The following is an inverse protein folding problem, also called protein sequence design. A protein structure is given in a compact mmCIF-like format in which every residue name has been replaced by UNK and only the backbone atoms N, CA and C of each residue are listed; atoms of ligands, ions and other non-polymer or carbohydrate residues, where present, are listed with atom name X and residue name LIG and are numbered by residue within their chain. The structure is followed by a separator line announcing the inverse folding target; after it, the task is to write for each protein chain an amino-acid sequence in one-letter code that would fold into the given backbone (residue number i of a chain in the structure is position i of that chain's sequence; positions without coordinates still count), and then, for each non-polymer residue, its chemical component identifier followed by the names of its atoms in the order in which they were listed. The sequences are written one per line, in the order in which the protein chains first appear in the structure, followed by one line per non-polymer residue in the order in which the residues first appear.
data_IF_108825252954
#
_entry.id   IF_108825252954
#
_cell.length_a   1.000
_cell.length_b   1.000
_cell.length_c   1.000
_cell.angle_alpha   90.00
_cell.angle_beta   90.00
_cell.angle_gamma   90.00
#
_symmetry.space_group_name_H-M   'P 1'
#
loop_
_entity.id
_entity.type
_entity.pdbx_description
1 polymer ?
#
# COMPACT_ATOMS: atom_id res chain seq x y z
N UNK A 1 -0.28 34.88 16.93
CA UNK A 1 -0.57 33.19 15.71
C UNK A 1 -0.08 32.15 17.10
N UNK A 2 -1.02 31.75 16.59
CA UNK A 2 -1.08 30.27 17.22
C UNK A 2 -0.03 29.62 16.49
N UNK A 3 1.33 28.58 17.40
CA UNK A 3 1.86 27.70 16.62
C UNK A 3 1.15 26.49 16.19
N UNK A 4 1.36 26.89 14.38
CA UNK A 4 0.84 25.53 14.32
C UNK A 4 1.83 23.82 14.40
N UNK A 5 1.09 23.17 14.98
CA UNK A 5 2.09 21.76 15.17
C UNK A 5 2.50 20.88 14.33
N UNK A 6 3.41 20.29 14.25
CA UNK A 6 3.96 19.32 13.10
C UNK A 6 2.75 18.32 13.08
N UNK A 7 2.83 18.40 11.75
CA UNK A 7 1.86 17.40 11.06
C UNK A 7 3.01 16.60 10.37
N UNK A 8 2.56 14.99 10.05
CA UNK A 8 2.96 14.38 9.13
C UNK A 8 1.97 13.67 8.19
N UNK A 9 2.08 13.84 7.07
CA UNK A 9 1.59 13.09 5.82
C UNK A 9 2.27 11.92 5.62
N UNK A 10 1.40 10.90 6.20
CA UNK A 10 1.89 9.10 5.44
C UNK A 10 0.90 8.88 4.19
N UNK A 11 1.85 8.32 3.29
CA UNK A 11 0.77 7.63 2.20
C UNK A 11 1.25 6.26 2.00
N UNK A 12 0.05 5.34 2.32
CA UNK A 12 0.93 4.01 1.78
C UNK A 12 0.31 3.80 0.21
N UNK A 13 0.91 3.33 -0.11
CA UNK A 13 0.94 3.15 -2.01
C UNK A 13 -0.45 2.07 -2.40
N UNK A 14 -0.92 1.41 -1.16
CA UNK A 14 -1.82 0.67 -1.46
C UNK A 14 -3.01 1.67 -1.57
N UNK A 15 -3.15 2.74 -1.00
CA UNK A 15 -4.21 3.33 -1.51
C UNK A 15 -4.64 3.38 -2.91
N UNK A 16 -3.89 3.63 -3.70
CA UNK A 16 -3.87 3.55 -4.78
C UNK A 16 -4.21 2.08 -5.94
N UNK A 17 -3.80 1.04 -4.75
CA UNK A 17 -4.23 -0.32 -5.32
C UNK A 17 -5.58 -0.81 -5.55
N UNK A 18 -6.87 -0.57 -5.50
CA UNK A 18 -8.24 -1.24 -5.85
C UNK A 18 -8.31 -2.52 -5.76
N UNK A 19 -8.79 -3.32 -4.66
CA UNK A 19 -9.09 -4.71 -4.78
C UNK A 19 -10.88 -4.96 -4.17
N UNK A 20 -10.78 -6.12 -5.17
CA UNK A 20 -12.78 -6.22 -4.89
C UNK A 20 -13.41 -6.18 -3.17
N UNK A 21 -13.95 -6.21 -2.75
CA UNK A 21 -14.47 -5.54 -1.76
C UNK A 21 -15.53 -6.91 -1.33
N UNK A 22 -16.40 -6.88 -2.19
CA UNK A 22 -17.38 -8.03 -1.95
C UNK A 22 -17.15 -9.19 -2.15
N UNK A 23 -17.53 -10.30 -0.95
CA UNK A 23 -16.61 -11.91 -1.52
C UNK A 23 -16.85 -12.31 -2.39
N UNK A 24 -18.20 -12.09 -2.74
CA UNK A 24 -19.11 -12.43 -4.27
C UNK A 24 -18.66 -11.88 -5.63
N UNK A 25 -17.95 -10.89 -5.44
CA UNK A 25 -17.02 -10.51 -6.78
C UNK A 25 -16.22 -11.70 -7.08
N UNK A 26 -16.62 -12.35 -8.45
CA UNK A 26 -15.96 -13.52 -9.26
C UNK A 26 -14.09 -13.31 -8.93
N UNK A 27 -13.91 -11.61 -8.82
CA UNK A 27 -12.37 -11.69 -9.05
C UNK A 27 -11.79 -12.06 -7.41
N UNK A 28 -13.05 -11.57 -6.39
CA UNK A 28 -12.43 -11.50 -4.54
C UNK A 28 -11.58 -12.99 -4.49
N UNK A 29 -11.55 -14.20 -4.95
CA UNK A 29 -10.31 -15.23 -4.78
C UNK A 29 -9.37 -14.57 -5.36
N UNK A 30 -9.26 -13.93 -6.70
CA UNK A 30 -7.86 -13.69 -7.09
C UNK A 30 -7.01 -12.89 -5.83
N UNK A 31 -7.50 -12.16 -5.16
CA UNK A 31 -7.18 -10.96 -4.24
C UNK A 31 -6.69 -11.68 -3.02
N UNK A 32 -7.42 -12.92 -2.65
CA UNK A 32 -7.41 -13.77 -1.20
C UNK A 32 -5.90 -13.37 -0.71
N UNK A 33 -5.30 -12.82 -0.80
CA UNK A 33 -3.83 -12.62 -0.13
C UNK A 33 -3.95 -12.57 1.16
N UNK A 34 -2.52 -13.59 1.86
CA UNK A 34 -2.75 -13.31 2.83
C UNK A 34 -1.90 -11.88 3.52
N UNK A 35 -2.43 -11.52 4.82
CA UNK A 35 -2.40 -9.36 4.51
C UNK A 35 -1.67 -9.23 6.09
N UNK A 36 -0.05 -9.61 5.64
CA UNK A 36 1.13 -9.13 6.69
C UNK A 36 2.47 -9.46 6.30
N UNK A 37 3.38 -8.13 6.40
CA UNK A 37 4.50 -8.23 5.95
C UNK A 37 5.79 -9.73 6.48
N UNK A 38 6.01 -10.41 5.22
CA UNK A 38 6.75 -11.34 5.29
C UNK A 38 7.75 -11.32 3.76
N UNK A 39 9.43 -11.82 3.72
CA UNK A 39 9.89 -11.56 2.70
C UNK A 39 9.43 -12.73 1.73
N UNK A 40 8.60 -13.75 1.97
CA UNK A 40 7.95 -14.44 0.97
C UNK A 40 6.59 -13.48 0.13
N UNK A 41 5.69 -12.77 1.35
CA UNK A 41 4.78 -11.93 0.72
C UNK A 41 5.50 -10.36 -0.33
N UNK A 42 6.44 -10.19 0.33
CA UNK A 42 6.78 -8.98 -0.21
C UNK A 42 7.78 -9.26 -2.09
N UNK A 43 8.09 -10.57 -1.96
CA UNK A 43 9.01 -10.57 -2.84
C UNK A 43 8.10 -12.30 -3.66
N UNK A 44 7.76 -13.47 -3.15
CA UNK A 44 8.13 -14.92 -3.92
C UNK A 44 6.84 -14.87 -4.13
N UNK A 45 5.65 -14.50 -3.61
CA UNK A 45 4.33 -14.60 -3.55
C UNK A 45 3.78 -14.03 -5.14
N UNK A 46 4.33 -13.01 -5.22
CA UNK A 46 3.80 -12.25 -6.35
C UNK A 46 3.73 -12.96 -7.65
N UNK A 47 4.89 -13.91 -8.53
CA UNK A 47 4.69 -14.43 -9.46
C UNK A 47 3.53 -14.90 -9.90
N UNK A 48 2.89 -16.28 -8.26
CA UNK A 48 2.21 -17.15 -8.17
C UNK A 48 0.66 -16.14 -8.55
N UNK A 49 0.67 -15.38 -7.92
CA UNK A 49 -0.52 -14.34 -7.96
C UNK A 49 -0.91 -13.77 -9.38
N UNK A 50 -0.01 -13.53 -10.54
CA UNK A 50 0.22 -12.86 -11.40
C UNK A 50 -0.40 -14.27 -12.30
N UNK A 51 0.25 -15.30 -12.36
CA UNK A 51 0.00 -16.12 -13.61
C UNK A 51 -1.59 -16.59 -13.01
N UNK A 52 -2.03 -16.53 -11.76
CA UNK A 52 -3.61 -16.79 -11.64
C UNK A 52 -4.18 -15.91 -12.58
N UNK A 53 -4.18 -14.88 -12.55
CA UNK A 53 -4.37 -13.91 -13.50
C UNK A 53 -4.69 -14.33 -14.84
N UNK A 54 -3.33 -14.52 -15.44
CA UNK A 54 -2.93 -14.51 -17.07
C UNK A 54 -3.36 -15.81 -17.56
N UNK A 55 -3.47 -17.17 -16.55
CA UNK A 55 -3.64 -18.36 -16.53
C UNK A 55 -5.57 -18.31 -16.87
N UNK A 56 -5.96 -17.25 -16.58
CA UNK A 56 -8.15 -17.14 -17.00
C UNK A 56 -8.06 -15.82 -17.86
N UNK A 57 -6.69 -15.58 -18.54
CA UNK A 57 -7.03 -15.16 -19.27
C UNK A 57 -7.29 -13.33 -19.27
N UNK A 58 -6.97 -12.63 -17.83
CA UNK A 58 -7.39 -11.34 -17.09
C UNK A 58 -6.15 -10.67 -17.43
N UNK A 59 -5.79 -9.20 -17.38
CA UNK A 59 -5.73 -8.54 -17.46
C UNK A 59 -4.41 -8.69 -16.06
N UNK A 60 -3.56 -8.10 -15.52
CA UNK A 60 -3.30 -7.86 -13.99
C UNK A 60 -3.61 -6.34 -13.31
N UNK A 61 -3.95 -6.42 -12.52
CA UNK A 61 -4.26 -5.52 -11.59
C UNK A 61 -2.94 -4.08 -11.53
N UNK A 62 -3.80 -2.77 -11.31
CA UNK A 62 -2.78 -1.92 -11.74
C UNK A 62 -3.17 -0.70 -10.59
N UNK A 63 -2.03 0.15 -10.26
CA UNK A 63 -2.58 1.29 -9.59
C UNK A 63 -2.85 2.37 -10.34
N UNK A 64 -4.15 3.15 -9.34
CA UNK A 64 -4.53 4.07 -10.26
C UNK A 64 -5.01 5.18 -9.20
N UNK A 65 -4.87 6.52 -9.81
CA UNK A 65 -5.08 7.75 -9.16
C UNK A 65 -4.70 8.69 -8.23
N UNK A 66 -3.00 8.26 -8.80
CA UNK A 66 -2.09 8.89 -8.11
C UNK A 66 -1.97 9.84 -8.47
N UNK A 67 -1.79 10.47 -10.07
CA UNK A 67 -1.97 11.30 -10.98
C UNK A 67 -2.20 12.39 -10.02
N UNK A 68 -1.44 13.67 -10.01
CA UNK A 68 -2.05 15.24 -9.44
C UNK A 68 -1.75 14.90 -8.09
N UNK A 69 -2.21 13.58 -7.50
CA UNK A 69 -2.56 13.66 -5.48
C UNK A 69 -1.45 14.37 -4.68
N UNK A 70 -0.23 15.00 -5.03
CA UNK A 70 0.44 15.68 -4.42
C UNK A 70 0.15 17.25 -4.42
N UNK A 71 -0.94 17.74 -5.10
CA UNK A 71 -1.03 18.91 -5.22
C UNK A 71 -1.98 18.90 -4.56
N UNK A 72 -2.59 18.35 -4.03
CA UNK A 72 -3.79 18.25 -3.00
C UNK A 72 -3.16 18.98 -1.81
N UNK A 73 -1.84 19.34 -1.04
CA UNK A 73 -1.36 19.22 -0.11
C UNK A 73 -0.19 20.68 -0.28
N UNK A 74 -0.48 21.07 1.43
CA UNK A 74 0.61 22.44 1.22
C UNK A 74 1.66 21.73 2.12
N UNK A 75 3.12 21.75 2.07
CA UNK A 75 4.31 21.92 2.65
C UNK A 75 5.23 22.98 3.09
N UNK A 76 5.69 22.49 4.09
CA UNK A 76 6.82 23.59 4.89
C UNK A 76 7.79 23.70 4.25
N UNK A 77 8.25 24.61 4.15
CA UNK A 77 9.73 24.96 2.92
C UNK A 77 10.67 23.95 3.59
N UNK A 78 11.17 23.66 4.58
CA UNK A 78 11.98 23.11 5.06
C UNK A 78 11.38 20.91 5.08
N UNK A 79 10.05 20.97 4.38
CA UNK A 79 9.44 19.58 4.57
C UNK A 79 10.33 18.86 3.74
N UNK A 80 10.49 17.60 4.02
CA UNK A 80 11.31 16.42 3.07
C UNK A 80 10.21 15.18 3.76
N UNK A 81 10.31 14.62 2.47
CA UNK A 81 9.58 13.17 2.15
C UNK A 81 10.79 12.00 2.44
N UNK A 82 10.08 11.22 3.16
CA UNK A 82 10.94 10.09 3.75
C UNK A 82 10.54 8.71 3.27
N UNK A 83 11.32 7.66 2.39
CA UNK A 83 9.91 6.91 1.54
C UNK A 83 11.01 4.96 2.53
N UNK A 84 10.11 4.15 2.25
CA UNK A 84 10.59 2.70 2.39
C UNK A 84 9.41 1.58 1.78
N UNK A 85 9.80 0.57 1.89
CA UNK A 85 9.17 -0.70 1.56
C UNK A 85 7.58 -0.66 2.59
N UNK A 86 7.94 -0.51 3.95
CA UNK A 86 7.35 -0.89 4.73
C UNK A 86 6.63 0.79 5.59
N UNK A 87 5.18 0.04 5.83
CA UNK A 87 4.77 1.59 6.67
C UNK A 87 4.86 2.01 8.04
N UNK A 88 5.79 0.50 8.77
CA UNK A 88 6.27 0.40 9.96
C UNK A 88 7.33 1.89 9.91
N UNK A 89 7.60 1.78 8.96
CA UNK A 89 9.02 2.74 9.29
C UNK A 89 8.21 4.41 8.94
N UNK A 90 7.47 4.51 8.71
CA UNK A 90 6.68 6.02 9.10
C UNK A 90 7.06 6.23 10.65
N UNK A 91 7.03 5.08 11.76
CA UNK A 91 7.53 6.03 13.05
C UNK A 91 9.23 5.47 13.16
N UNK A 92 10.09 5.58 12.42
CA UNK A 92 11.54 5.92 12.21
C UNK A 92 11.71 7.29 12.62
N UNK A 93 12.94 6.94 13.79
CA UNK A 93 13.55 8.07 14.30
C UNK A 93 13.22 9.39 13.87
N UNK A 94 13.94 9.65 12.76
CA UNK A 94 13.66 10.78 11.75
C UNK A 94 12.60 11.50 11.17
N UNK A 95 11.25 10.67 11.30
CA UNK A 95 10.34 10.58 10.98
C UNK A 95 9.20 10.72 11.62
N UNK A 96 9.50 10.61 13.03
CA UNK A 96 8.39 10.42 14.32
C UNK A 96 8.44 11.67 15.01
N UNK A 97 10.00 12.54 14.78
CA UNK A 97 10.39 13.34 15.97
C UNK A 97 9.46 14.50 16.11
N UNK A 98 9.01 14.88 17.14
CA UNK A 98 7.79 16.00 17.45
C UNK A 98 6.60 16.05 16.87
N UNK A 99 6.58 15.36 16.28
CA UNK A 99 4.65 15.48 15.17
C UNK A 99 3.44 15.03 16.26
N UNK A 100 3.01 16.37 16.30
CA UNK A 100 1.60 16.24 17.14
C UNK A 100 0.38 15.61 15.96
N UNK A 101 0.31 15.49 15.05
CA UNK A 101 -0.83 14.91 14.26
C UNK A 101 -0.01 14.29 13.16
N UNK A 102 -0.47 13.16 12.79
CA UNK A 102 -0.49 12.17 12.13
C UNK A 102 -2.00 11.76 10.87
N UNK A 103 -1.69 12.28 9.39
CA UNK A 103 -2.83 11.82 8.56
C UNK A 103 -2.00 11.11 7.90
N UNK A 104 -2.90 9.20 7.78
CA UNK A 104 -2.41 8.92 6.83
C UNK A 104 -3.32 8.46 5.85
N UNK A 105 -3.45 8.41 4.78
CA UNK A 105 -3.83 7.59 3.64
C UNK A 105 -3.17 6.55 2.81
N UNK A 106 -4.24 5.82 3.03
CA UNK A 106 -4.19 4.02 3.58
C UNK A 106 -5.53 2.92 3.25
N UNK A 107 -4.86 2.04 2.58
CA UNK A 107 -5.90 1.15 2.96
C UNK A 107 -6.78 0.20 4.16
N UNK A 108 -5.72 0.80 5.18
CA UNK A 108 -5.89 0.62 6.43
C UNK A 108 -5.69 1.31 7.43
N UNK A 109 -6.14 1.10 8.48
CA UNK A 109 -5.93 2.22 9.27
C UNK A 109 -4.44 1.86 10.36
N UNK A 110 -3.55 1.21 9.97
CA UNK A 110 -2.23 0.59 11.21
C UNK A 110 -2.40 1.12 12.64
N UNK A 111 -3.80 1.01 13.53
CA UNK A 111 -4.12 1.10 14.74
C UNK A 111 -4.27 -0.24 15.75
N UNK A 112 -3.69 -1.70 15.09
CA UNK A 112 -3.53 -2.27 15.68
C UNK A 112 -4.48 -3.49 15.28
N UNK A 113 -4.40 -4.19 14.80
CA UNK A 113 -5.07 -5.32 13.82
C UNK A 113 -4.53 -6.76 14.95
N UNK A 114 -3.87 -7.06 15.77
CA UNK A 114 -3.29 -8.15 16.20
C UNK A 114 -2.50 -7.34 17.76
N UNK A 115 -2.37 -8.23 18.45
CA UNK A 115 -2.08 -8.43 19.92
C UNK A 115 -0.54 -7.18 19.78
N UNK A 116 -0.71 -6.36 20.58
CA UNK A 116 0.53 -5.36 20.39
C UNK A 116 1.74 -5.67 20.83
N UNK A 117 3.11 -5.56 19.88
CA UNK A 117 4.42 -6.12 20.11
C UNK A 117 4.60 -4.52 20.67
N UNK A 118 6.24 -4.89 21.65
CA UNK A 118 7.07 -3.84 21.62
C UNK A 118 7.42 -2.47 21.48
N UNK A 119 7.67 -2.69 19.70
CA UNK A 119 8.19 -2.20 18.54
C UNK A 119 6.79 -2.40 17.47
N UNK A 120 7.10 -0.99 16.77
CA UNK A 120 5.92 -1.01 15.87
C UNK A 120 6.04 -1.32 14.78
N UNK A 121 5.38 -2.36 14.12
CA UNK A 121 4.81 -2.90 13.09
C UNK A 121 4.34 -2.48 12.24
N UNK A 122 3.96 -2.91 10.79
CA UNK A 122 3.19 -2.42 9.74
C UNK A 122 1.67 -2.09 10.29
N UNK A 123 1.04 -3.05 11.43
CA UNK A 123 0.11 -2.87 11.47
C UNK A 123 -0.58 -2.53 12.27
N UNK A 124 0.18 -2.06 13.38
CA UNK A 124 -0.19 -1.31 14.24
C UNK A 124 0.81 0.28 15.08
N UNK A 125 1.82 1.07 14.12
CA UNK A 125 2.61 2.13 14.35
C UNK A 125 2.04 3.54 14.83
N UNK A 126 0.62 3.62 14.07
CA UNK A 126 -0.40 4.79 14.41
C UNK A 126 -0.52 4.68 15.90
N UNK A 127 -0.47 3.33 16.98
CA UNK A 127 -0.66 3.31 18.08
C UNK A 127 -0.15 4.15 18.86
N UNK A 128 1.42 3.91 18.02
CA UNK A 128 2.93 4.33 18.86
C UNK A 128 2.93 5.80 18.99
N UNK A 129 2.51 6.29 17.90
CA UNK A 129 1.77 7.35 17.97
C UNK A 129 1.31 8.29 18.94
N UNK A 130 0.11 8.02 18.70
CA UNK A 130 -0.99 8.14 19.98
C UNK A 130 -0.76 8.34 21.43
N UNK A 131 0.57 7.32 21.56
CA UNK A 131 1.43 6.80 22.97
C UNK A 131 2.04 8.21 23.00
N UNK A 132 2.86 8.56 22.17
CA UNK A 132 3.52 9.73 22.57
C UNK A 132 2.75 11.18 22.38
N UNK A 133 1.43 11.08 22.27
CA UNK A 133 0.28 12.49 22.10
C UNK A 133 -0.29 12.64 20.94
N UNK A 134 0.50 12.20 19.60
CA UNK A 134 0.13 12.46 18.56
C UNK A 134 -1.55 12.35 18.23
N UNK A 135 -2.29 13.24 17.39
CA UNK A 135 -3.68 12.67 17.14
C UNK A 135 -3.67 12.34 16.00
N UNK A 136 -4.50 11.27 15.54
CA UNK A 136 -4.61 10.40 14.43
C UNK A 136 -5.45 10.77 13.66
N UNK A 137 -5.50 10.80 12.37
CA UNK A 137 -6.34 10.89 11.50
C UNK A 137 -6.26 9.56 9.84
N UNK A 138 -6.85 9.13 9.18
CA UNK A 138 -7.00 8.32 8.49
C UNK A 138 -8.06 8.61 7.18
N UNK A 139 -7.35 8.58 6.01
CA UNK A 139 -8.32 8.86 5.06
C UNK A 139 -8.28 7.50 4.33
N UNK A 140 -9.37 6.41 4.17
CA UNK A 140 -9.79 5.84 2.88
C UNK A 140 -9.46 5.91 2.02
N UNK A 141 -9.47 5.01 0.90
CA UNK A 141 -9.28 5.44 -0.74
C UNK A 141 -10.81 5.75 -0.98
N UNK A 142 -11.20 5.93 -1.57
CA UNK A 142 -12.86 5.98 -1.94
C UNK A 142 -13.43 4.83 -2.92
N UNK A 143 -12.34 4.04 -2.85
CA UNK A 143 -12.76 2.20 -3.55
C UNK A 143 -13.10 1.09 -2.01
N UNK A 144 -12.66 1.79 -0.69
CA UNK A 144 -12.26 0.87 0.24
C UNK A 144 -13.84 1.35 1.01
N UNK A 145 -14.34 0.22 1.70
CA UNK A 145 -15.41 0.38 2.39
C UNK A 145 -14.44 0.21 3.90
N UNK A 146 -14.38 1.31 4.94
CA UNK A 146 -14.30 1.53 6.66
C UNK A 146 -15.10 0.30 7.19
N UNK A 147 -16.24 -0.12 7.10
CA UNK A 147 -17.02 -1.13 7.45
C UNK A 147 -16.34 -2.39 7.55
N UNK A 148 -15.77 -2.82 6.65
CA UNK A 148 -15.41 -3.94 6.92
C UNK A 148 -13.52 -4.28 7.36
N UNK A 149 -13.30 -2.76 8.05
CA UNK A 149 -12.03 -3.18 8.91
C UNK A 149 -12.97 -2.84 10.34
N UNK A 150 -11.79 -3.86 10.93
CA UNK A 150 -11.62 -4.33 12.71
C UNK A 150 -11.71 -2.71 13.02
N UNK A 151 -12.30 -2.49 14.58
CA UNK A 151 -12.04 -0.97 14.94
C UNK A 151 -10.86 -1.24 15.44
N UNK A 152 -10.25 0.20 15.61
CA UNK A 152 -9.39 0.44 16.25
C UNK A 152 -8.53 0.21 17.52
N UNK A 153 -7.42 0.00 17.93
CA UNK A 153 -7.50 -0.20 19.10
C UNK A 153 -6.75 1.49 19.99
N UNK A 154 -6.68 2.33 19.28
CA UNK A 154 -6.77 4.03 20.05
C UNK A 154 -7.61 4.90 19.10
N UNK A 155 -7.86 6.15 19.82
CA UNK A 155 -8.95 6.71 19.05
C UNK A 155 -7.82 7.36 17.63
N UNK A 156 -9.06 7.06 16.55
CA UNK A 156 -8.69 7.38 15.34
C UNK A 156 -9.64 8.29 14.61
N UNK A 157 -9.61 9.63 13.76
CA UNK A 157 -10.69 9.76 13.07
C UNK A 157 -10.53 9.36 11.92
N UNK A 158 -11.58 8.38 11.41
CA UNK A 158 -11.66 7.81 9.97
C UNK A 158 -12.44 8.67 9.05
N UNK A 159 -12.29 8.60 7.93
CA UNK A 159 -13.06 8.92 6.83
C UNK A 159 -12.49 8.62 5.82
N UNK A 160 -13.84 8.52 4.57
CA UNK A 160 -13.22 8.17 3.45
C UNK A 160 -12.87 9.22 2.66
N UNK A 161 -11.69 9.22 1.79
CA UNK A 161 -11.38 10.13 0.93
C UNK A 161 -12.30 11.12 0.63
N UNK A 162 -12.78 12.34 0.68
CA UNK A 162 -13.76 13.14 0.05
C UNK A 162 -12.75 13.62 -1.89
N UNK A 163 -11.79 13.45 -1.55
CA UNK A 163 -10.62 14.09 -2.87
C UNK A 163 -10.58 15.70 -2.09
N UNK A 164 -9.89 15.93 -3.52
CA UNK A 164 -9.66 17.61 -3.14
C UNK A 164 -8.66 18.20 -2.13
N UNK A 165 -8.43 19.57 -1.92
CA UNK A 165 -7.12 19.90 -1.16
C UNK A 165 -7.33 19.35 -0.10
N UNK A 166 -6.24 18.82 0.80
CA UNK A 166 -6.36 19.09 2.50
C UNK A 166 -5.92 20.00 3.23
N UNK A 167 -6.39 20.43 4.48
CA UNK A 167 -6.43 21.62 4.57
C UNK A 167 -4.96 21.71 5.95
N UNK A 168 -4.27 22.72 5.72
CA UNK A 168 -3.13 22.91 6.71
C UNK A 168 -1.89 22.81 5.99
N UNK A 169 -0.93 22.48 6.57
CA UNK A 169 1.02 22.56 6.15
C UNK A 169 1.58 21.19 6.96
N UNK A 170 1.56 20.61 5.95
CA UNK A 170 2.47 19.18 6.12
C UNK A 170 3.77 19.80 6.70
N UNK A 171 4.64 19.20 7.22
CA UNK A 171 5.97 19.32 8.04
C UNK A 171 6.90 18.37 7.81
N UNK A 172 6.28 17.29 7.41
CA UNK A 172 7.17 15.97 7.07
C UNK A 172 6.02 14.94 6.37
N UNK A 173 6.70 14.08 5.07
CA UNK A 173 6.15 13.30 4.54
C UNK A 173 6.44 11.93 4.69
N UNK A 174 5.90 10.95 4.37
CA UNK A 174 6.19 9.66 4.40
C UNK A 174 5.37 8.79 3.52
N UNK A 175 6.39 8.08 2.52
CA UNK A 175 5.58 7.29 1.70
C UNK A 175 6.37 5.51 1.51
N UNK A 176 5.09 4.62 2.11
CA UNK A 176 5.38 3.47 1.93
C UNK A 176 5.10 2.85 0.45
N UNK A 177 5.91 2.08 0.13
CA UNK A 177 5.87 1.03 -1.32
C UNK A 177 4.45 0.25 -0.75
N UNK A 178 4.78 -0.72 -0.01
CA UNK A 178 3.94 -1.58 0.27
C UNK A 178 3.82 -2.75 -0.56
N UNK A 179 5.38 -3.30 -0.35
CA UNK A 179 5.26 -4.36 -1.38
C UNK A 179 4.48 -5.82 -0.92
N UNK A 180 4.12 -5.83 0.28
CA UNK A 180 3.24 -7.21 0.27
C UNK A 180 1.80 -7.13 0.12
N UNK A 181 1.15 -5.60 0.08
CA UNK A 181 0.07 -5.61 -0.58
C UNK A 181 -0.14 -5.21 -2.39
N UNK A 182 0.97 -4.06 -2.68
CA UNK A 182 0.98 -3.79 -3.95
C UNK A 182 1.92 -4.48 -4.57
N UNK A 183 2.03 -4.70 -6.03
CA UNK A 183 2.49 -6.14 -6.55
C UNK A 183 3.97 -5.26 -7.61
N UNK A 184 4.49 -5.90 -7.72
CA UNK A 184 6.18 -5.38 -8.01
C UNK A 184 5.95 -5.23 -10.08
N UNK A 185 4.85 -5.24 -10.55
CA UNK A 185 4.44 -4.92 -11.60
C UNK A 185 4.23 -3.44 -11.53
N UNK A 186 3.53 -2.68 -10.21
CA UNK A 186 3.27 -1.78 -9.85
C UNK A 186 4.49 -1.03 -9.68
N UNK A 187 5.50 -1.21 -9.44
CA UNK A 187 6.48 -0.48 -9.16
C UNK A 187 6.75 1.20 -10.06
N UNK A 188 6.92 0.79 -11.17
CA UNK A 188 6.65 2.02 -12.36
C UNK A 188 6.33 3.12 -11.99
N UNK A 189 4.99 2.93 -11.30
CA UNK A 189 3.65 3.72 -10.90
C UNK A 189 4.21 4.57 -9.42
N UNK A 190 4.94 3.55 -8.90
CA UNK A 190 5.19 4.15 -7.50
C UNK A 190 6.48 5.15 -7.84
N UNK A 191 7.05 4.27 -8.23
CA UNK A 191 8.30 5.68 -8.09
C UNK A 191 7.96 6.51 -9.19
N UNK A 192 7.45 6.45 -9.91
CA UNK A 192 6.78 7.42 -10.72
C UNK A 192 5.98 8.63 -10.06
N UNK A 193 5.13 8.43 -9.00
CA UNK A 193 4.61 9.33 -8.24
C UNK A 193 5.41 9.50 -6.78
N UNK A 194 6.64 8.43 -6.30
CA UNK A 194 7.90 9.52 -5.99
C UNK A 194 8.60 10.58 -6.41
N UNK A 195 8.47 10.50 -7.84
CA UNK A 195 9.44 11.87 -8.56
C UNK A 195 8.53 13.24 -8.21
N UNK A 196 7.17 12.72 -8.74
CA UNK A 196 5.99 13.88 -8.94
C UNK A 196 5.93 14.52 -7.63
N UNK A 197 6.22 13.84 -6.59
CA UNK A 197 6.28 14.67 -5.02
C UNK A 197 7.12 16.17 -4.87
N UNK A 198 6.51 17.13 -4.54
CA UNK A 198 7.27 18.22 -4.64
C UNK A 198 8.57 18.72 -3.61
N UNK A 199 8.89 17.40 -2.95
CA UNK A 199 9.63 17.83 -2.13
C UNK A 199 11.47 16.80 -1.93
N UNK A 200 12.58 17.32 -1.46
CA UNK A 200 13.43 16.41 -1.59
C UNK A 200 12.97 15.20 -0.68
N UNK A 201 13.80 14.04 -1.23
CA UNK A 201 13.52 12.79 -1.36
C UNK A 201 14.76 12.28 0.00
N UNK A 202 14.02 11.72 0.69
CA UNK A 202 15.16 10.61 1.50
C UNK A 202 14.72 9.39 2.03
N UNK A 203 15.34 8.23 1.20
CA UNK A 203 15.25 6.63 1.54
C UNK A 203 16.10 6.02 2.75
N UNK A 204 14.62 5.88 3.37
CA UNK A 204 14.98 5.10 5.01
C UNK A 204 16.10 3.66 4.58
N UNK A 205 15.53 3.19 3.52
CA UNK A 205 16.57 2.03 2.76
C UNK A 205 16.31 1.83 1.57
N UNK A 206 17.37 0.78 1.30
CA UNK A 206 17.46 0.44 -0.60
C UNK A 206 16.26 0.06 -0.84
N UNK A 207 15.58 1.01 -2.03
CA UNK A 207 14.45 0.19 -2.10
C UNK A 207 14.46 0.72 -3.90
N UNK A 208 15.42 -0.51 -4.31
CA UNK A 208 15.57 -0.86 -5.79
C UNK A 208 13.93 -1.41 -6.33
N UNK A 209 13.36 -1.30 -7.46
CA UNK A 209 12.48 -1.93 -8.12
C UNK A 209 12.88 -3.44 -8.48
N UNK A 210 11.62 -4.12 -7.97
CA UNK A 210 11.20 -5.39 -7.25
C UNK A 210 11.42 -6.30 -8.82
N UNK A 211 12.18 -7.52 -9.30
CA UNK A 211 12.69 -8.13 -10.07
C UNK A 211 10.82 -8.73 -10.23
N UNK A 212 10.58 -8.38 -11.90
CA UNK A 212 9.33 -8.95 -12.74
C UNK A 212 9.59 -8.88 -13.76
N UNK A 213 9.04 -10.46 -14.56
CA UNK A 213 9.25 -10.28 -15.92
C UNK A 213 7.61 -10.92 -16.30
N UNK A 214 6.74 -9.84 -16.96
CA UNK A 214 5.30 -9.97 -17.54
C UNK A 214 5.52 -11.35 -18.88
N UNK A 215 7.14 -11.08 -19.79
CA UNK A 215 7.39 -12.08 -20.84
C UNK A 215 7.74 -13.35 -20.42
N UNK A 216 8.56 -13.38 -19.20
CA UNK A 216 9.04 -14.67 -19.20
C UNK A 216 7.70 -15.63 -18.25
N UNK A 217 6.65 -14.94 -17.77
CA UNK A 217 5.11 -15.17 -17.23
C UNK A 217 4.42 -15.73 -18.45
N UNK A 218 4.33 -14.52 -19.26
CA UNK A 218 3.45 -15.10 -20.14
C UNK A 218 4.42 -16.21 -21.26
N UNK A 219 5.54 -16.77 -21.17
CA UNK A 219 6.36 -17.52 -21.82
C UNK A 219 5.47 -19.00 -21.22
N UNK A 220 5.26 -19.05 -19.71
CA UNK A 220 5.55 -19.79 -18.84
C UNK A 220 3.75 -20.51 -18.83
N UNK A 221 3.22 -19.41 -19.17
CA UNK A 221 1.37 -19.53 -19.16
C UNK A 221 0.95 -20.52 -20.46
N UNK A 222 1.95 -19.68 -21.55
CA UNK A 222 1.75 -20.76 -23.17
C UNK A 222 2.17 -22.53 -22.71
N UNK A 223 3.30 -22.53 -21.95
CA UNK A 223 3.97 -23.94 -21.84
C UNK A 223 2.61 -24.54 -21.08
N UNK A 224 2.76 -23.84 -19.61
CA UNK A 224 1.91 -24.85 -18.71
C UNK A 224 0.16 -25.03 -19.24
N UNK A 225 -0.22 -24.02 -20.48
CA UNK A 225 -1.86 -23.87 -21.15
C UNK A 225 -1.34 -25.57 -22.33
N UNK A 226 -0.50 -25.32 -22.67
CA UNK A 226 -0.19 -26.65 -23.61
C UNK A 226 -0.20 -27.67 -22.84
N UNK A 227 0.53 -27.67 -21.48
CA UNK A 227 -0.02 -28.91 -20.80
C UNK A 227 -0.92 -29.66 -20.67
N UNK A 228 -1.96 -28.36 -20.04
CA UNK A 228 -3.43 -28.67 -19.76
C UNK A 228 -3.98 -29.25 -20.79
N UNK A 229 -4.04 -28.57 -22.11
CA UNK A 229 -4.55 -29.42 -23.30
C UNK A 229 -4.15 -30.47 -23.92
N UNK A 230 -3.29 -30.85 -23.92
CA UNK A 230 -2.13 -32.21 -24.31
C UNK A 230 -3.11 -33.12 -23.22
N UNK A 231 -2.70 -32.84 -22.35
CA UNK A 231 -3.35 -33.94 -20.89
C UNK A 231 -5.34 -34.03 -21.62
N UNK A 232 -5.87 -33.34 -21.67
CA UNK A 232 -7.41 -33.19 -21.61
C UNK A 232 -7.52 -34.08 -22.97
N UNK A 233 -6.67 -33.54 -24.14
CA UNK A 233 -6.84 -34.41 -25.10
C UNK A 233 -6.41 -35.98 -25.31
N UNK A 234 -5.56 -36.48 -24.38
CA UNK A 234 -4.81 -37.45 -23.71
C UNK A 234 -6.33 -38.43 -23.11
N UNK A 235 -6.86 -37.52 -22.06
CA UNK A 235 -8.17 -38.39 -21.22
C UNK A 235 -9.56 -38.24 -22.74
N UNK A 236 -9.84 -37.08 -23.26
CA UNK A 236 -10.77 -37.51 -24.27
C UNK A 236 -10.59 -38.48 -25.70
N UNK A 237 -9.37 -39.19 -25.75
CA UNK A 237 -8.55 -40.03 -26.57
C UNK A 237 -9.25 -41.53 -25.96
N UNK A 238 -8.99 -41.38 -24.80
CA UNK A 238 -9.03 -42.65 -23.85
C UNK A 238 -10.66 -43.69 -23.43
N UNK A 239 -11.73 -42.36 -23.96
CA UNK A 239 -13.08 -42.99 -24.06
C UNK A 239 -13.92 -43.32 -25.04
#
# INVERSE_FOLDING_TARGET
MKREGMRLLVVDFDYFFPVPQDPRDPLAPLFAWAHFETPYYLLEAWEERALAFLLRGLSLPEARGWEGFWGRFAFAREAVLYYAESNALAFHPEVRRGMEEVVLFDAHHDAGYRPLGEEPACDDWMVFYHRLGARLRVYYPPWRDPSLEPEPKVPVALEVDPGGRVEGVFHRVFLCRSGAWVPPWADPGFFTFLEEAPLPKVALEALPPRPFSLEALKRRVALEGFGLRFMERLKGRAG
#
